data_IF_523920245262
#
_entry.id   IF_523920245262
#
_cell.length_a   1.000
_cell.length_b   1.000
_cell.length_c   1.000
_cell.angle_alpha   90.00
_cell.angle_beta   90.00
_cell.angle_gamma   90.00
#
_symmetry.space_group_name_H-M   'P 1'
#
loop_
_entity.id
_entity.type
_entity.pdbx_description
1 polymer ?
#
# COMPACT_ATOMS: atom_id res chain seq x y z
N UNK A 1 -6.80 -14.17 11.98
CA UNK A 1 -8.39 -14.06 11.24
C UNK A 1 -8.50 -14.27 10.57
N UNK A 2 -8.82 -15.78 9.94
CA UNK A 2 -9.33 -16.08 8.52
C UNK A 2 -9.60 -15.17 6.96
N UNK A 3 -8.61 -14.84 6.00
CA UNK A 3 -8.84 -14.27 4.79
C UNK A 3 -9.12 -15.46 3.80
N UNK A 4 -10.00 -15.73 3.56
CA UNK A 4 -10.33 -16.66 2.49
C UNK A 4 -10.41 -16.03 1.05
N UNK A 5 -9.70 -16.87 0.21
CA UNK A 5 -9.76 -16.94 -1.24
C UNK A 5 -11.36 -16.82 -1.65
N UNK A 6 -12.13 -16.11 -2.83
CA UNK A 6 -13.86 -16.41 -2.55
C UNK A 6 -13.66 -16.39 -4.71
N UNK A 7 -12.52 -16.08 -5.53
CA UNK A 7 -13.23 -16.02 -6.59
C UNK A 7 -11.54 -15.32 -7.90
N UNK A 8 -11.42 -15.73 -8.70
CA UNK A 8 -10.56 -14.90 -9.72
C UNK A 8 -11.32 -14.57 -10.97
N UNK A 9 -10.94 -13.27 -11.33
CA UNK A 9 -11.58 -13.19 -12.95
C UNK A 9 -9.90 -12.06 -13.88
N UNK A 10 -10.39 -12.10 -14.89
CA UNK A 10 -9.48 -11.71 -16.36
C UNK A 10 -9.97 -10.07 -15.45
N UNK A 11 -8.86 -9.02 -15.72
CA UNK A 11 -8.97 -7.89 -15.29
C UNK A 11 -7.79 -6.62 -16.58
N UNK A 12 -8.46 -7.01 -17.70
CA UNK A 12 -7.88 -5.62 -18.71
C UNK A 12 -7.61 -4.39 -18.41
N UNK A 13 -6.13 -4.00 -18.48
CA UNK A 13 -6.10 -2.70 -18.09
C UNK A 13 -5.28 -2.04 -19.24
N UNK A 14 -4.93 -0.57 -18.92
CA UNK A 14 -4.24 -0.33 -19.86
C UNK A 14 -2.89 -0.38 -20.17
N UNK A 15 -2.64 -1.30 -19.04
CA UNK A 15 -1.08 -1.65 -18.62
C UNK A 15 -0.76 -2.89 -19.01
N UNK A 16 -1.74 -3.97 -18.70
CA UNK A 16 -1.59 -5.30 -18.53
C UNK A 16 -3.20 -6.09 -18.71
N UNK A 17 -3.19 -7.03 -18.80
CA UNK A 17 -3.96 -8.04 -18.46
C UNK A 17 -3.54 -8.65 -17.14
N UNK A 18 -4.45 -8.54 -15.94
CA UNK A 18 -4.14 -8.80 -14.89
C UNK A 18 -5.06 -9.78 -14.38
N UNK A 19 -4.84 -10.84 -13.58
CA UNK A 19 -5.42 -11.81 -12.77
C UNK A 19 -5.79 -11.01 -11.57
N UNK A 20 -7.36 -10.49 -11.61
CA UNK A 20 -7.78 -10.07 -10.16
C UNK A 20 -8.45 -11.05 -9.10
N UNK A 21 -7.80 -11.16 -8.36
CA UNK A 21 -8.30 -12.31 -7.28
C UNK A 21 -8.71 -11.57 -5.60
N UNK A 22 -10.17 -12.05 -5.52
CA UNK A 22 -11.01 -11.54 -4.62
C UNK A 22 -10.85 -12.48 -3.13
N UNK A 23 -10.30 -11.59 -2.46
CA UNK A 23 -10.45 -12.00 -0.69
C UNK A 23 -11.25 -11.57 0.43
N UNK A 24 -11.73 -12.33 1.37
CA UNK A 24 -12.81 -11.84 2.15
C UNK A 24 -12.08 -12.46 3.61
N UNK A 25 -12.25 -11.20 4.10
CA UNK A 25 -11.78 -11.26 6.03
C UNK A 25 -13.36 -11.67 6.70
N UNK A 26 -13.26 -13.27 6.89
CA UNK A 26 -14.71 -13.90 7.35
C UNK A 26 -15.18 -12.72 9.00
N UNK A 27 -14.34 -12.49 9.77
CA UNK A 27 -14.68 -11.75 10.83
C UNK A 27 -15.08 -10.31 10.81
N UNK A 28 -15.03 -9.90 9.90
CA UNK A 28 -16.02 -8.34 9.75
C UNK A 28 -16.26 -8.37 8.19
N UNK A 29 -16.23 -8.93 7.05
CA UNK A 29 -16.90 -8.78 5.68
C UNK A 29 -16.31 -8.37 5.04
N UNK A 30 -14.97 -7.73 5.21
CA UNK A 30 -14.14 -6.41 4.48
C UNK A 30 -13.67 -7.70 3.18
N UNK A 31 -13.65 -6.92 2.24
CA UNK A 31 -13.06 -7.40 0.66
C UNK A 31 -11.76 -6.99 0.73
N UNK A 32 -10.77 -7.84 -0.21
CA UNK A 32 -9.53 -7.70 -0.21
C UNK A 32 -9.52 -7.82 -1.79
N UNK A 33 -8.39 -7.63 -2.69
CA UNK A 33 -8.01 -7.26 -4.05
C UNK A 33 -6.98 -8.03 -4.48
N UNK A 34 -6.09 -8.74 -4.72
CA UNK A 34 -4.64 -8.86 -5.28
C UNK A 34 -5.03 -9.17 -6.78
N UNK A 35 -4.06 -8.36 -7.52
CA UNK A 35 -3.50 -8.09 -8.79
C UNK A 35 -2.66 -9.01 -9.05
N UNK A 36 -2.48 -10.21 -9.68
CA UNK A 36 -1.20 -10.71 -10.31
C UNK A 36 -0.93 -10.83 -11.52
N UNK A 37 0.30 -10.61 -11.89
CA UNK A 37 0.76 -10.77 -13.46
C UNK A 37 1.85 -11.74 -13.51
N UNK A 38 2.06 -12.58 -15.05
CA UNK A 38 3.04 -14.03 -14.98
C UNK A 38 2.96 -15.09 -14.03
N UNK A 39 4.44 -15.84 -13.94
CA UNK A 39 4.17 -16.83 -13.49
C UNK A 39 5.11 -16.81 -11.67
N UNK A 40 4.02 -16.43 -10.36
CA UNK A 40 4.32 -15.93 -9.28
C UNK A 40 4.84 -16.99 -8.59
N UNK A 41 4.38 -18.26 -8.87
CA UNK A 41 4.61 -19.59 -7.82
C UNK A 41 6.12 -20.31 -7.71
N UNK A 42 6.83 -19.84 -8.91
CA UNK A 42 8.07 -20.47 -8.87
C UNK A 42 9.52 -20.13 -8.37
N UNK A 43 8.82 -19.39 -6.68
CA UNK A 43 9.36 -19.46 -5.70
C UNK A 43 10.45 -18.51 -5.85
N UNK A 44 10.87 -17.95 -6.54
CA UNK A 44 11.38 -16.71 -6.60
C UNK A 44 10.90 -15.53 -6.29
N UNK A 45 11.83 -14.44 -5.50
CA UNK A 45 11.36 -13.13 -5.23
C UNK A 45 10.27 -12.77 -6.30
N UNK A 46 9.22 -12.18 -5.96
CA UNK A 46 8.37 -11.34 -7.09
C UNK A 46 8.02 -10.05 -6.45
N UNK A 47 7.76 -8.90 -7.77
CA UNK A 47 7.51 -7.70 -7.45
C UNK A 47 6.69 -7.19 -6.79
N UNK A 48 6.19 -6.96 -5.63
CA UNK A 48 5.27 -6.55 -4.88
C UNK A 48 4.90 -5.20 -4.55
N UNK A 49 3.77 -4.80 -4.53
CA UNK A 49 2.88 -3.55 -3.96
C UNK A 49 2.40 -4.10 -3.06
N UNK A 50 2.15 -3.60 -1.88
CA UNK A 50 1.00 -3.49 -0.82
C UNK A 50 0.50 -2.50 -0.68
N UNK A 51 -0.64 -1.67 -1.46
CA UNK A 51 -1.50 -0.24 -1.62
C UNK A 51 -2.39 -0.82 -0.44
N UNK A 52 -2.64 0.74 0.26
CA UNK A 52 -4.11 0.53 1.38
C UNK A 52 -5.14 1.69 0.96
N UNK A 53 -6.09 1.52 0.50
CA UNK A 53 -6.84 1.96 -0.14
C UNK A 53 -7.05 3.29 0.05
N UNK A 54 -6.97 4.24 -0.80
CA UNK A 54 -7.38 5.81 -0.44
C UNK A 54 -8.54 6.29 -1.92
N UNK A 55 -9.56 6.18 -1.65
CA UNK A 55 -10.60 6.48 -2.49
C UNK A 55 -10.26 8.25 -3.37
N UNK A 56 -10.51 8.74 -2.19
CA UNK A 56 -9.92 10.43 -2.92
C UNK A 56 -8.88 10.22 -4.19
N UNK A 57 -7.69 9.28 -3.78
CA UNK A 57 -6.44 9.63 -4.55
C UNK A 57 -6.46 8.41 -6.06
N UNK A 58 -6.69 7.38 -5.73
CA UNK A 58 -6.96 6.12 -6.55
C UNK A 58 -8.15 6.20 -7.07
N UNK A 59 -9.49 7.28 -7.27
CA UNK A 59 -10.44 7.32 -8.16
C UNK A 59 -11.10 8.48 -8.25
N UNK A 60 -10.81 9.41 -7.30
CA UNK A 60 -11.11 10.64 -7.41
C UNK A 60 -10.14 11.82 -7.62
N UNK A 61 -9.16 11.35 -8.41
CA UNK A 61 -8.33 12.44 -8.69
C UNK A 61 -7.78 13.49 -7.80
N UNK A 62 -7.61 12.68 -6.54
CA UNK A 62 -7.72 14.02 -5.47
C UNK A 62 -5.77 13.95 -5.77
N UNK A 63 -5.53 15.63 -5.79
CA UNK A 63 -4.05 15.79 -5.51
C UNK A 63 -4.01 16.55 -4.33
N UNK A 64 -4.40 16.25 -3.16
CA UNK A 64 -4.35 16.07 -1.88
C UNK A 64 -2.94 15.19 -1.20
N UNK A 65 -3.14 14.05 -1.75
CA UNK A 65 -2.12 12.99 -1.51
C UNK A 65 -1.58 12.23 -3.19
N UNK A 66 -0.68 11.45 -2.85
CA UNK A 66 0.20 10.86 -3.80
C UNK A 66 -0.76 9.02 -4.23
N UNK A 67 -1.65 8.90 -3.19
CA UNK A 67 -1.87 7.52 -3.43
C UNK A 67 -2.69 6.91 -5.04
N UNK A 68 -3.21 7.89 -5.77
CA UNK A 68 -3.27 7.39 -6.77
C UNK A 68 -2.77 7.45 -8.12
N UNK A 69 -1.22 8.43 -8.06
CA UNK A 69 -0.22 8.39 -9.11
C UNK A 69 0.81 6.71 -8.22
N UNK A 70 0.44 6.26 -6.98
CA UNK A 70 1.69 5.32 -6.50
C UNK A 70 0.83 3.74 -6.69
N UNK A 71 -0.17 3.81 -7.12
CA UNK A 71 -1.47 2.84 -7.39
C UNK A 71 -1.00 2.75 -9.28
N UNK A 72 -0.46 3.93 -9.22
CA UNK A 72 -0.65 3.70 -11.27
C UNK A 72 0.30 3.04 -11.66
N UNK A 73 2.02 3.70 -10.88
CA UNK A 73 3.27 3.50 -10.80
C UNK A 73 3.45 2.32 -10.24
N UNK A 74 2.75 1.37 -9.31
CA UNK A 74 2.71 0.02 -9.20
C UNK A 74 2.72 -0.59 -9.80
N UNK A 75 1.38 -0.55 -11.11
CA UNK A 75 0.83 -1.15 -12.02
C UNK A 75 1.63 -1.29 -13.26
N UNK A 76 1.95 0.03 -13.02
CA UNK A 76 2.86 -0.17 -14.34
C UNK A 76 4.43 -0.66 -14.12
N UNK A 77 4.46 -0.82 -12.91
CA UNK A 77 6.06 -1.54 -13.00
C UNK A 77 5.91 -2.87 -12.73
N UNK A 78 4.72 -3.88 -12.41
CA UNK A 78 4.57 -4.56 -12.90
C UNK A 78 4.26 -5.66 -13.71
N UNK A 79 3.56 -4.39 -14.58
CA UNK A 79 2.97 -4.55 -16.31
C UNK A 79 4.74 -4.80 -16.92
N UNK A 80 5.99 -3.71 -16.66
CA UNK A 80 6.84 -3.52 -17.48
C UNK A 80 7.75 -4.60 -16.90
N UNK A 81 7.86 -5.75 -15.72
CA UNK A 81 8.41 -6.83 -15.52
C UNK A 81 8.04 -7.56 -15.94
N UNK A 82 6.82 -7.77 -16.41
CA UNK A 82 5.87 -9.26 -16.53
C UNK A 82 5.76 -10.27 -15.72
N UNK A 83 6.02 -9.80 -14.42
CA UNK A 83 5.35 -10.39 -13.39
C UNK A 83 5.69 -9.85 -12.07
N UNK A 84 4.55 -10.11 -11.24
CA UNK A 84 4.40 -9.77 -10.03
C UNK A 84 3.12 -9.79 -9.13
N UNK A 85 3.07 -8.51 -7.95
CA UNK A 85 1.75 -8.53 -7.04
C UNK A 85 1.37 -7.43 -6.90
N UNK A 86 -0.06 -7.20 -6.80
CA UNK A 86 -0.60 -6.01 -6.03
C UNK A 86 -1.78 -6.07 -5.44
N UNK A 87 -1.57 -6.08 -4.39
CA UNK A 87 -2.43 -6.48 -3.29
C UNK A 87 -2.78 -4.58 -2.59
N UNK A 88 -4.55 -4.98 -2.71
CA UNK A 88 -5.30 -3.88 -2.48
C UNK A 88 -5.93 -4.07 -1.29
N UNK A 89 -5.70 -3.41 -0.29
CA UNK A 89 -6.26 -3.62 1.08
C UNK A 89 -7.19 -2.49 1.33
N UNK A 90 -8.42 -2.69 1.48
CA UNK A 90 -9.75 -2.52 1.62
C UNK A 90 -9.39 -1.51 3.17
N UNK A 91 -8.57 -0.71 3.76
CA UNK A 91 -8.75 -0.35 4.87
C UNK A 91 -8.15 1.60 4.68
N UNK A 92 -8.92 2.00 4.30
CA UNK A 92 -8.79 3.54 3.97
C UNK A 92 -8.76 4.05 5.37
N UNK A 93 -7.74 5.37 5.08
CA UNK A 93 -7.76 6.25 6.36
C UNK A 93 -6.71 5.71 7.59
N UNK A 94 -5.90 4.97 6.58
CA UNK A 94 -4.68 4.17 8.12
C UNK A 94 -6.08 3.11 8.74
N UNK A 95 -6.87 2.97 8.26
CA UNK A 95 -8.02 1.35 9.22
C UNK A 95 -8.90 2.65 9.99
N UNK A 96 -8.62 4.13 9.73
CA UNK A 96 -10.43 4.67 10.42
C UNK A 96 -11.71 4.51 9.54
N UNK A 97 -11.41 4.45 8.23
CA UNK A 97 -12.79 4.79 7.72
C UNK A 97 -12.77 5.99 6.85
N UNK A 98 -13.65 6.14 5.59
CA UNK A 98 -13.31 6.96 4.50
C UNK A 98 -14.08 8.11 5.40
N UNK A 99 -15.19 8.14 6.45
CA UNK A 99 -15.63 9.42 6.64
C UNK A 99 -15.13 9.71 7.89
N UNK A 100 -14.35 9.61 8.41
CA UNK A 100 -13.49 9.77 9.66
C UNK A 100 -12.04 10.64 8.98
N UNK A 101 -11.85 10.04 7.58
CA UNK A 101 -10.65 10.40 6.51
C UNK A 101 -10.80 12.13 6.24
N UNK A 102 -12.64 12.16 6.24
CA UNK A 102 -13.06 13.38 5.56
C UNK A 102 -13.31 14.39 6.54
N UNK A 103 -13.77 13.85 7.80
CA UNK A 103 -13.78 15.02 9.15
C UNK A 103 -12.17 14.69 9.39
N UNK A 104 -11.19 14.14 9.38
CA UNK A 104 -9.52 14.58 9.54
C UNK A 104 -9.47 15.98 8.13
N UNK A 105 -9.65 15.85 7.10
CA UNK A 105 -9.41 16.60 6.29
C UNK A 105 -10.23 17.85 6.71
N UNK A 106 -12.00 17.87 7.02
CA UNK A 106 -12.38 19.39 7.50
C UNK A 106 -11.34 19.83 8.51
N UNK A 107 -10.99 18.92 10.07
CA UNK A 107 -10.08 20.03 10.83
C UNK A 107 -8.77 20.26 9.40
N UNK A 108 -8.46 19.97 8.92
CA UNK A 108 -7.19 20.24 8.20
C UNK A 108 -7.11 21.23 7.41
N UNK A 109 -8.11 21.40 6.96
CA UNK A 109 -9.18 22.65 5.97
C UNK A 109 -9.22 24.19 7.16
N UNK A 110 -8.97 24.04 8.18
CA UNK A 110 -9.10 24.50 9.22
C UNK A 110 -7.65 24.75 9.77
N UNK A 111 -6.81 24.05 9.61
CA UNK A 111 -5.31 24.60 9.74
C UNK A 111 -4.98 23.36 10.92
N UNK A 112 -5.49 22.25 10.79
CA UNK A 112 -4.77 21.29 11.84
C UNK A 112 -3.92 20.70 11.08
N UNK A 113 -2.64 19.91 11.26
CA UNK A 113 -1.91 19.02 10.93
C UNK A 113 -2.45 17.80 11.37
N UNK A 114 -1.71 16.63 10.39
CA UNK A 114 -2.45 15.71 9.79
C UNK A 114 -2.20 14.92 11.46
N UNK A 115 -1.86 14.89 12.34
CA UNK A 115 -1.51 14.36 13.51
C UNK A 115 -2.54 14.79 14.40
N UNK A 116 -2.28 16.54 14.62
CA UNK A 116 -3.04 16.74 15.23
C UNK A 116 -4.76 16.60 15.17
N UNK A 117 -5.03 16.20 13.95
CA UNK A 117 -6.44 16.12 12.91
C UNK A 117 -7.01 14.66 13.56
N UNK A 118 -6.09 13.61 13.46
CA UNK A 118 -6.39 12.18 14.19
C UNK A 118 -6.56 12.06 15.95
N UNK A 119 -5.86 13.14 16.35
CA UNK A 119 -5.65 12.94 18.04
C UNK A 119 -6.89 13.64 18.35
N UNK A 120 -7.55 14.73 17.81
CA UNK A 120 -8.91 15.45 17.68
C UNK A 120 -9.91 14.35 17.66
N UNK A 121 -9.72 13.47 16.88
CA UNK A 121 -10.91 12.96 16.47
C UNK A 121 -10.83 11.11 17.55
N UNK A 122 -9.99 11.31 18.08
CA UNK A 122 -9.78 10.28 18.86
C UNK A 122 -9.02 9.25 18.83
N UNK A 123 -8.48 8.86 17.10
CA UNK A 123 -7.76 7.87 16.38
C UNK A 123 -5.87 7.30 16.65
N UNK A 124 -5.72 6.33 17.01
CA UNK A 124 -4.00 6.06 16.65
C UNK A 124 -3.71 6.97 15.68
N UNK A 125 -2.46 6.64 15.32
CA UNK A 125 -1.69 7.23 13.99
C UNK A 125 -1.89 6.62 12.61
N UNK A 126 -2.20 4.97 13.30
CA UNK A 126 -1.89 4.17 12.44
C UNK A 126 -2.89 2.73 13.01
N UNK A 127 -3.94 2.35 12.28
CA UNK A 127 -4.86 1.24 11.97
C UNK A 127 -5.00 0.11 11.52
N UNK A 128 -3.78 0.13 10.54
CA UNK A 128 -4.05 -0.97 9.60
C UNK A 128 -3.48 -2.25 10.20
N UNK A 129 -3.93 -3.11 9.97
CA UNK A 129 -3.42 -4.75 10.08
C UNK A 129 -2.83 -5.57 8.75
N UNK A 130 -1.62 -5.70 8.60
CA UNK A 130 -0.87 -5.63 7.37
C UNK A 130 -0.84 -8.01 7.44
N UNK A 131 -1.45 -8.40 8.67
CA UNK A 131 -1.41 -9.59 8.62
C UNK A 131 -2.33 -10.79 8.04
N UNK A 132 -3.16 -9.72 7.20
CA UNK A 132 -4.01 -10.05 6.14
C UNK A 132 -3.27 -10.43 4.59
N UNK A 133 -1.87 -9.85 4.73
CA UNK A 133 -1.46 -9.73 3.49
C UNK A 133 -0.86 -11.81 3.25
N UNK A 134 -0.30 -11.89 4.54
CA UNK A 134 0.51 -13.24 4.50
C UNK A 134 -0.32 -14.31 4.07
N UNK A 135 -1.60 -14.96 4.38
CA UNK A 135 -2.61 -15.49 3.70
C UNK A 135 -3.12 -15.52 1.99
N UNK A 136 -2.67 -14.79 1.86
CA UNK A 136 -3.17 -13.92 0.80
C UNK A 136 -1.83 -14.26 -0.48
N UNK A 137 -0.82 -13.95 0.11
CA UNK A 137 0.50 -14.39 -0.36
C UNK A 137 0.47 -15.98 -0.50
N UNK A 138 0.51 -16.87 0.65
CA UNK A 138 0.16 -17.74 0.44
C UNK A 138 -0.60 -18.78 -0.60
N UNK A 139 -1.67 -18.15 -0.46
CA UNK A 139 -2.92 -18.56 -1.55
C UNK A 139 -2.30 -18.93 -3.04
N UNK A 140 -1.81 -18.02 -3.18
CA UNK A 140 -0.74 -17.04 -4.75
C UNK A 140 0.48 -18.13 -4.97
N UNK A 141 0.90 -18.94 -3.87
CA UNK A 141 2.62 -19.18 -3.77
C UNK A 141 3.48 -17.89 -3.50
N UNK A 142 3.44 -17.16 -3.18
CA UNK A 142 4.18 -16.36 -3.15
C UNK A 142 4.80 -16.40 -2.17
N UNK A 143 6.56 -17.09 -1.91
CA UNK A 143 7.57 -16.96 -0.87
C UNK A 143 7.90 -15.87 -0.42
N UNK A 144 8.42 -14.67 -1.32
CA UNK A 144 9.42 -13.76 -0.90
C UNK A 144 8.68 -12.58 -2.32
N UNK A 145 8.94 -11.18 -1.69
CA UNK A 145 8.63 -10.07 -2.26
C UNK A 145 9.88 -8.71 -2.58
N UNK A 146 10.37 -8.75 -3.60
CA UNK A 146 10.81 -7.31 -3.91
C UNK A 146 9.64 -6.27 -3.92
N UNK A 147 9.79 -5.76 -2.38
CA UNK A 147 8.85 -4.39 -1.88
C UNK A 147 8.55 -3.25 -2.44
N UNK A 148 7.75 -2.60 -3.31
CA UNK A 148 7.61 -1.49 -3.50
C UNK A 148 7.15 -0.41 -2.66
N UNK A 149 8.36 -0.21 -1.90
CA UNK A 149 7.74 0.60 -0.64
C UNK A 149 8.73 2.00 -0.40
N UNK A 150 8.54 2.93 0.05
CA UNK A 150 9.50 3.94 0.58
C UNK A 150 9.17 4.46 1.95
N UNK A 151 8.66 3.23 2.86
CA UNK A 151 7.95 3.19 4.42
C UNK A 151 8.85 2.25 4.40
N UNK A 152 9.95 2.18 5.44
CA UNK A 152 10.57 1.10 6.25
C UNK A 152 9.61 0.30 7.06
N UNK A 153 8.97 1.00 8.25
CA UNK A 153 8.18 0.85 9.09
C UNK A 153 7.09 -0.32 8.35
N UNK A 154 6.48 -0.37 6.79
CA UNK A 154 6.11 -1.72 6.15
C UNK A 154 6.90 -2.50 5.70
N UNK A 155 8.26 -2.45 5.79
CA UNK A 155 9.52 -3.34 5.64
C UNK A 155 8.92 -4.21 6.39
N UNK A 156 9.55 -3.56 7.63
CA UNK A 156 9.76 -4.59 9.32
C UNK A 156 8.06 -4.91 9.45
N UNK A 157 6.87 -4.42 9.60
CA UNK A 157 6.01 -5.42 9.53
C UNK A 157 5.68 -6.02 8.87
N UNK A 158 5.28 -6.07 7.54
CA UNK A 158 5.35 -7.60 7.05
C UNK A 158 6.91 -8.26 7.05
N UNK A 159 7.75 -7.97 7.37
CA UNK A 159 8.87 -9.22 7.88
C UNK A 159 8.86 -9.84 9.08
N UNK A 160 7.73 -9.14 10.47
CA UNK A 160 7.90 -9.72 11.93
C UNK A 160 6.35 -10.39 11.62
N UNK A 161 5.73 -9.98 10.39
CA UNK A 161 4.44 -11.27 10.40
C UNK A 161 4.96 -12.04 9.34
N UNK A 162 6.20 -12.16 8.83
CA UNK A 162 6.23 -13.75 8.33
C UNK A 162 6.22 -13.81 7.22
N UNK A 163 6.19 -12.58 6.37
CA UNK A 163 6.52 -11.97 4.65
C UNK A 163 7.73 -12.10 4.70
N UNK A 164 8.76 -12.86 3.76
CA UNK A 164 9.97 -12.58 3.40
C UNK A 164 10.27 -11.21 2.35
N UNK A 165 10.41 -10.31 2.64
CA UNK A 165 11.26 -8.80 2.02
C UNK A 165 12.16 -9.17 1.64
N UNK A 166 12.65 -9.56 0.15
CA UNK A 166 14.07 -10.13 -0.34
C UNK A 166 14.57 -8.75 -0.92
N UNK A 167 14.03 -7.70 -0.89
CA UNK A 167 14.68 -6.66 -1.58
C UNK A 167 13.53 -5.52 -1.34
N UNK A 168 13.57 -3.73 -1.30
CA UNK A 168 13.19 -2.93 -0.97
C UNK A 168 13.32 -2.55 -2.48
N UNK A 169 12.01 -2.44 -3.10
CA UNK A 169 12.28 -1.34 -4.46
C UNK A 169 11.84 -0.09 -4.21
N UNK A 170 12.17 1.15 -4.30
CA UNK A 170 11.71 2.66 -3.97
C UNK A 170 10.65 3.00 -5.27
N UNK A 171 9.66 3.54 -4.88
CA UNK A 171 8.56 3.81 -5.69
C UNK A 171 8.49 5.44 -5.71
N UNK A 172 9.01 5.89 -6.86
CA UNK A 172 8.99 7.39 -7.15
C UNK A 172 7.62 7.48 -7.73
N UNK A 173 6.74 8.71 -7.44
CA UNK A 173 5.66 9.42 -7.59
C UNK A 173 5.82 11.11 -7.54
N UNK A 174 6.12 11.56 -8.89
CA UNK A 174 6.18 12.77 -8.49
C UNK A 174 5.91 14.25 -7.37
N UNK A 175 6.72 15.44 -7.28
CA UNK A 175 5.56 16.17 -6.16
C UNK A 175 4.49 16.79 -7.03
N UNK A 176 3.70 17.54 -6.24
CA UNK A 176 2.87 18.67 -7.02
C UNK A 176 2.43 19.65 -5.93
N UNK A 177 1.97 20.64 -5.99
CA UNK A 177 2.15 21.68 -5.17
C UNK A 177 1.12 21.44 -3.94
N UNK A 178 0.15 20.97 -4.45
CA UNK A 178 -0.74 20.12 -3.53
C UNK A 178 -0.81 19.47 -2.28
N UNK A 179 0.31 18.37 -2.59
CA UNK A 179 0.75 17.53 -2.03
C UNK A 179 1.85 17.14 -1.15
N UNK A 180 2.54 18.82 -1.24
CA UNK A 180 3.76 19.40 -1.10
C UNK A 180 4.20 18.90 1.04
N UNK A 181 3.17 19.42 1.18
CA UNK A 181 3.16 19.41 3.02
C UNK A 181 2.55 17.64 3.28
N UNK A 182 2.11 17.06 2.75
CA UNK A 182 1.47 15.60 2.75
C UNK A 182 3.11 14.80 3.04
N UNK A 183 3.65 15.10 1.74
CA UNK A 183 4.99 14.49 1.64
C UNK A 183 5.54 14.89 2.74
N UNK A 184 6.14 16.27 3.06
CA UNK A 184 6.92 16.62 3.67
C UNK A 184 6.73 16.00 5.56
N UNK A 185 5.30 16.30 5.77
CA UNK A 185 4.09 14.82 6.82
C UNK A 185 4.78 13.64 7.22
N UNK A 186 5.20 13.06 5.93
CA UNK A 186 5.19 11.71 5.78
C UNK A 186 6.59 11.51 5.96
N UNK A 187 7.73 12.61 5.77
CA UNK A 187 9.11 12.22 5.74
C UNK A 187 9.38 12.40 7.10
N UNK A 188 9.28 13.53 7.79
CA UNK A 188 9.73 13.96 9.02
C UNK A 188 8.68 13.26 9.95
N UNK A 189 7.39 13.25 10.00
CA UNK A 189 6.68 12.51 11.22
C UNK A 189 6.40 10.65 11.03
N UNK A 190 6.54 10.20 9.92
CA UNK A 190 6.10 9.08 9.69
C UNK A 190 7.28 8.34 8.60
N UNK A 191 8.41 8.78 9.08
CA UNK A 191 9.74 7.87 9.08
C UNK A 191 9.98 7.41 7.40
N UNK A 192 9.03 8.40 6.24
CA UNK A 192 9.08 7.67 4.92
C UNK A 192 10.53 8.32 4.36
N UNK A 193 11.09 7.54 3.49
CA UNK A 193 12.58 8.31 3.24
C UNK A 193 12.43 8.73 1.49
N UNK A 194 12.58 9.75 1.09
CA UNK A 194 12.73 10.13 0.21
C UNK A 194 13.86 10.52 -0.49
N UNK A 195 13.95 9.66 -1.66
CA UNK A 195 14.82 9.59 -2.98
C UNK A 195 15.87 8.59 -2.27
N UNK A 196 17.02 8.35 -3.71
CA UNK A 196 18.02 7.80 -3.33
C UNK A 196 19.25 7.37 -1.74
N UNK A 197 18.66 8.43 -1.52
CA UNK A 197 20.23 8.87 -0.43
C UNK A 197 19.81 7.49 0.82
N UNK A 198 19.32 6.81 0.84
CA UNK A 198 19.27 5.71 2.07
C UNK A 198 19.53 4.30 1.53
N UNK A 199 20.24 4.07 0.65
CA UNK A 199 20.68 2.93 0.10
C UNK A 199 21.72 2.47 1.19
N UNK A 200 22.41 3.42 1.72
CA UNK A 200 23.77 3.43 2.54
C UNK A 200 23.72 3.14 4.01
N UNK A 201 22.36 2.83 4.72
CA UNK A 201 22.35 3.11 6.51
C UNK A 201 21.86 2.12 6.99
N UNK A 202 21.20 0.81 5.79
CA UNK A 202 20.73 -0.60 6.05
C UNK A 202 21.81 -0.99 6.68
N UNK A 203 23.34 -0.99 6.44
CA UNK A 203 24.14 -2.37 6.43
C UNK A 203 25.14 -1.70 7.90
N UNK A 204 24.91 -0.68 8.52
CA UNK A 204 25.62 -0.61 9.65
C UNK A 204 24.62 -0.03 11.28
N UNK A 205 24.12 -1.45 11.67
CA UNK A 205 23.29 -1.19 13.00
C UNK A 205 23.89 -2.65 13.62
#
# INVERSE_FOLDING_TARGET
MPVVFVAASKLPTPFATFTMNGFLEEANGREHVVLSLGDIADGAPVLGRVHSECLTGDALFSQRCDCGSQLEAAMRAIAREGRGVLLYLRQEGRGIGLMNKIRAYELQDGGADTVEANERLGFAADQRDYGICLPMLEHLGVKSLRLMTNNPRKVKALTDMGITVAERVPLHTGQNPHNKLYLATKASKLDHMMGNEHQGEVDRA
#
